data_IF_312585025483
#
_entry.id   IF_312585025483
#
_cell.length_a   1.000
_cell.length_b   1.000
_cell.length_c   1.000
_cell.angle_alpha   90.00
_cell.angle_beta   90.00
_cell.angle_gamma   90.00
#
_symmetry.space_group_name_H-M   'P 1'
#
loop_
_entity.id
_entity.type
_entity.pdbx_description
1 polymer ?
#
# COMPACT_ATOMS: atom_id res chain seq x y z
N UNK A 1 5.45 12.35 -4.57
CA UNK A 1 4.17 12.55 -3.34
C UNK A 1 5.03 13.33 -2.35
N UNK A 2 4.29 14.39 -1.41
CA UNK A 2 5.21 14.95 -1.06
C UNK A 2 5.26 14.99 0.51
N UNK A 3 6.24 14.90 1.76
CA UNK A 3 6.34 14.73 2.79
C UNK A 3 5.45 15.48 3.83
N UNK A 4 5.18 17.26 3.58
CA UNK A 4 4.81 17.70 4.17
C UNK A 4 3.03 17.91 3.59
N UNK A 5 2.44 17.72 2.73
CA UNK A 5 1.01 16.70 2.20
C UNK A 5 0.44 15.16 3.12
N UNK A 6 1.53 14.19 3.29
CA UNK A 6 1.21 13.54 3.98
C UNK A 6 0.80 13.57 5.25
N UNK A 7 2.36 14.51 5.97
CA UNK A 7 1.74 15.04 7.36
C UNK A 7 0.58 15.58 7.72
N UNK A 8 0.09 16.31 6.52
CA UNK A 8 -1.29 16.79 6.78
C UNK A 8 -2.62 16.16 7.02
N UNK A 9 -2.37 15.32 5.48
CA UNK A 9 -3.41 13.97 5.71
C UNK A 9 -3.49 12.97 7.35
N UNK A 10 -2.34 12.79 7.27
CA UNK A 10 -1.93 11.82 8.65
C UNK A 10 -2.74 12.71 9.68
N UNK A 11 -2.27 13.53 9.72
CA UNK A 11 -2.96 14.68 11.02
C UNK A 11 -4.72 14.33 11.02
N UNK A 12 -4.99 15.27 10.02
CA UNK A 12 -6.41 15.24 9.09
C UNK A 12 -7.21 14.15 9.88
N UNK A 13 -6.43 12.88 8.99
CA UNK A 13 -7.45 11.42 9.31
C UNK A 13 -7.14 10.68 10.25
N UNK A 14 -6.15 11.07 11.30
CA UNK A 14 -5.97 10.43 12.63
C UNK A 14 -5.32 9.48 12.40
N UNK A 15 -4.19 8.91 11.38
CA UNK A 15 -4.08 7.82 10.90
C UNK A 15 -3.19 6.97 12.11
N UNK A 16 -3.48 5.77 11.74
CA UNK A 16 -2.45 4.76 13.61
C UNK A 16 -1.65 4.13 12.28
N UNK A 17 -0.87 4.32 11.16
CA UNK A 17 -0.01 3.69 10.15
C UNK A 17 0.89 5.16 9.54
N UNK A 18 2.09 4.51 9.22
CA UNK A 18 3.13 5.55 8.12
C UNK A 18 2.44 5.73 6.74
N UNK A 19 2.61 6.77 6.39
CA UNK A 19 2.49 6.95 5.10
C UNK A 19 4.13 7.17 4.76
N UNK A 20 4.12 6.05 3.87
CA UNK A 20 5.97 6.76 3.02
C UNK A 20 5.82 7.93 1.82
N UNK A 21 6.48 8.78 1.58
CA UNK A 21 6.20 9.76 0.79
C UNK A 21 7.51 9.43 -0.59
N UNK A 22 6.69 8.95 -1.77
CA UNK A 22 7.73 8.24 -2.61
C UNK A 22 7.54 9.11 -3.58
N UNK A 23 8.71 10.32 -3.45
CA UNK A 23 9.01 11.22 -4.18
C UNK A 23 9.80 10.76 -5.48
N UNK A 24 10.88 10.08 -5.45
CA UNK A 24 11.58 9.47 -6.72
C UNK A 24 10.91 8.64 -7.15
N UNK A 25 9.92 8.30 -6.73
CA UNK A 25 9.41 7.08 -7.57
C UNK A 25 9.71 5.58 -7.63
N UNK A 26 10.85 5.54 -7.09
CA UNK A 26 11.76 4.48 -6.57
C UNK A 26 11.24 3.31 -5.31
N UNK A 27 9.80 3.36 -4.71
CA UNK A 27 9.32 2.70 -4.67
C UNK A 27 8.33 2.00 -5.48
N UNK A 28 7.75 2.77 -5.96
CA UNK A 28 6.62 2.43 -7.26
C UNK A 28 7.04 1.68 -8.09
N UNK A 29 8.25 2.22 -8.91
CA UNK A 29 9.29 1.28 -10.01
C UNK A 29 9.37 0.05 -9.64
N UNK A 30 10.65 -0.05 -8.17
CA UNK A 30 11.04 -1.26 -7.66
C UNK A 30 9.72 -2.12 -7.60
N UNK A 31 8.21 -2.20 -7.60
CA UNK A 31 7.11 -2.63 -7.23
C UNK A 31 6.55 -2.84 -8.30
N UNK A 32 7.20 -2.17 -9.66
CA UNK A 32 6.55 -2.39 -11.17
C UNK A 32 4.92 -1.58 -10.72
N UNK A 33 4.94 -0.70 -10.34
CA UNK A 33 3.38 -0.13 -10.02
C UNK A 33 3.22 1.04 -10.77
N UNK A 34 4.66 1.73 -11.29
CA UNK A 34 4.80 2.90 -11.79
C UNK A 34 3.98 3.12 -13.50
N UNK A 35 2.61 4.00 -13.85
CA UNK A 35 2.25 3.91 -15.14
C UNK A 35 2.80 5.04 -15.53
N UNK A 36 2.64 4.98 -16.86
CA UNK A 36 3.28 6.05 -17.70
C UNK A 36 2.88 7.83 -17.38
N UNK A 37 1.91 7.74 -16.55
CA UNK A 37 1.42 9.04 -16.42
C UNK A 37 2.29 9.05 -15.15
N UNK A 38 3.26 8.15 -14.46
CA UNK A 38 3.90 9.56 -13.11
C UNK A 38 2.85 8.67 -12.09
N UNK A 39 1.89 7.99 -12.20
CA UNK A 39 0.88 7.58 -11.09
C UNK A 39 1.04 6.00 -10.68
N UNK A 40 1.14 5.82 -9.02
CA UNK A 40 1.16 4.73 -9.27
C UNK A 40 -0.08 3.79 -9.57
N UNK A 41 -0.36 2.16 -9.96
CA UNK A 41 -1.67 1.81 -9.76
C UNK A 41 -1.74 1.31 -8.58
N UNK A 42 -3.08 1.12 -8.16
CA UNK A 42 -3.62 1.09 -7.01
C UNK A 42 -3.07 -0.42 -7.06
N UNK A 43 -2.90 -1.45 -6.00
CA UNK A 43 -2.20 -2.24 -5.72
C UNK A 43 -1.64 -2.43 -4.32
N UNK A 44 -2.33 -3.77 -3.82
CA UNK A 44 -1.87 -3.87 -1.88
C UNK A 44 -0.77 -5.13 -2.33
N UNK A 45 0.32 -5.28 -1.47
CA UNK A 45 1.30 -6.41 -0.96
C UNK A 45 0.74 -6.68 -0.06
N UNK A 46 0.91 -7.70 0.51
CA UNK A 46 1.45 -8.71 1.36
C UNK A 46 2.56 -9.09 2.01
N UNK A 47 3.10 -9.23 3.09
CA UNK A 47 4.45 -9.04 3.37
C UNK A 47 4.39 -10.05 4.90
N UNK A 48 4.84 -11.08 4.92
CA UNK A 48 5.13 -11.70 6.39
C UNK A 48 6.58 -10.75 7.30
N UNK A 49 6.18 -11.16 8.66
CA UNK A 49 7.61 -10.75 8.97
C UNK A 49 8.60 -10.67 8.81
N UNK A 50 9.25 -12.22 8.12
CA UNK A 50 10.26 -12.11 7.30
C UNK A 50 10.83 -11.23 6.36
N UNK A 51 9.70 -10.49 5.77
CA UNK A 51 9.92 -9.27 4.80
C UNK A 51 9.47 -10.39 3.32
N UNK A 52 8.97 -11.78 3.32
CA UNK A 52 8.58 -12.54 2.15
C UNK A 52 7.55 -11.72 1.49
N UNK A 53 7.15 -11.72 -0.11
CA UNK A 53 5.99 -11.36 -0.03
C UNK A 53 4.86 -13.09 -0.23
N UNK A 54 4.21 -12.61 0.25
CA UNK A 54 2.78 -13.72 0.20
C UNK A 54 1.77 -13.66 -0.75
N UNK A 55 1.44 -12.31 -0.34
CA UNK A 55 0.07 -12.34 -1.50
C UNK A 55 0.38 -10.87 -2.50
N UNK A 56 -0.98 -10.38 -3.57
CA UNK A 56 -0.76 -9.30 -4.12
C UNK A 56 -2.20 -9.39 -5.17
N UNK A 57 -3.04 -7.85 -4.42
CA UNK A 57 -4.23 -7.38 -5.08
C UNK A 57 -3.33 -6.60 -6.19
N UNK A 58 -3.62 -7.25 -7.14
CA UNK A 58 -3.17 -6.04 -8.40
C UNK A 58 -4.62 -5.66 -9.18
N UNK A 59 -5.61 -5.86 -8.89
CA UNK A 59 -7.38 -4.82 -9.12
C UNK A 59 -8.11 -4.45 -8.06
N UNK A 60 -7.24 -3.32 -7.11
CA UNK A 60 -8.06 -2.99 -6.13
C UNK A 60 -9.30 -2.27 -5.97
N UNK A 61 -10.55 -2.59 -5.90
CA UNK A 61 -11.58 -1.66 -5.50
C UNK A 61 -11.46 -1.14 -4.39
N UNK A 62 -11.51 0.03 -3.88
CA UNK A 62 -11.58 0.80 -3.10
C UNK A 62 -12.60 0.32 -1.77
N UNK A 63 -13.75 -0.02 -2.19
CA UNK A 63 -15.31 -0.51 -1.47
C UNK A 63 -14.69 -1.81 -1.02
N UNK A 64 -14.59 -2.28 0.32
CA UNK A 64 -14.62 -3.28 0.91
C UNK A 64 -13.26 -4.19 1.19
N UNK A 65 -12.45 -3.37 0.22
CA UNK A 65 -11.01 -3.93 0.19
C UNK A 65 -10.35 -4.26 1.73
N UNK A 66 -10.81 -3.26 2.89
CA UNK A 66 -9.88 -3.63 4.01
C UNK A 66 -10.29 -5.20 4.57
N UNK A 67 -11.99 -5.43 4.16
CA UNK A 67 -12.11 -6.58 4.65
C UNK A 67 -11.48 -7.89 3.94
N UNK A 68 -10.97 -7.97 2.72
CA UNK A 68 -10.92 -8.98 1.51
C UNK A 68 -9.25 -8.75 1.98
N UNK A 69 -8.49 -7.72 2.11
CA UNK A 69 -7.12 -7.84 3.04
C UNK A 69 -7.41 -8.63 4.59
N UNK A 70 -7.93 -8.61 5.51
CA UNK A 70 -8.33 -9.09 6.60
C UNK A 70 -8.54 -10.52 6.52
N UNK A 71 -9.13 -11.00 5.38
CA UNK A 71 -9.73 -12.27 4.99
C UNK A 71 -8.43 -12.62 4.67
N UNK A 72 -7.75 -12.31 3.57
CA UNK A 72 -6.56 -12.97 2.87
C UNK A 72 -5.24 -13.13 4.04
N UNK A 73 -5.14 -12.09 4.94
CA UNK A 73 -3.84 -12.27 5.93
C UNK A 73 -4.30 -13.00 6.91
N UNK A 74 -5.56 -13.64 6.99
CA UNK A 74 -6.37 -14.73 8.22
C UNK A 74 -6.03 -15.95 7.65
N UNK A 75 -6.40 -16.22 5.79
CA UNK A 75 -6.08 -17.35 4.93
C UNK A 75 -4.59 -17.70 5.11
N UNK A 76 -3.68 -16.72 5.18
CA UNK A 76 -2.26 -17.06 4.89
C UNK A 76 -1.52 -17.49 6.31
N UNK A 77 -2.18 -17.23 7.69
CA UNK A 77 -1.71 -17.45 8.98
C UNK A 77 -0.66 -16.35 9.24
N UNK A 78 -0.95 -14.94 8.90
CA UNK A 78 -0.20 -13.71 9.02
C UNK A 78 -0.87 -12.86 10.44
N UNK A 79 -1.72 -13.71 11.07
CA UNK A 79 -2.65 -12.46 11.99
C UNK A 79 -1.70 -12.39 13.29
#
# INVERSE_FOLDING_TARGET
QDVNSHKKFYLEYNLNFTLIADHDKNVSKTFGVLRPSGLSERVTFIFDKDGILRYVFDKVDPKGHTEEVLEKIRELGLD
#
